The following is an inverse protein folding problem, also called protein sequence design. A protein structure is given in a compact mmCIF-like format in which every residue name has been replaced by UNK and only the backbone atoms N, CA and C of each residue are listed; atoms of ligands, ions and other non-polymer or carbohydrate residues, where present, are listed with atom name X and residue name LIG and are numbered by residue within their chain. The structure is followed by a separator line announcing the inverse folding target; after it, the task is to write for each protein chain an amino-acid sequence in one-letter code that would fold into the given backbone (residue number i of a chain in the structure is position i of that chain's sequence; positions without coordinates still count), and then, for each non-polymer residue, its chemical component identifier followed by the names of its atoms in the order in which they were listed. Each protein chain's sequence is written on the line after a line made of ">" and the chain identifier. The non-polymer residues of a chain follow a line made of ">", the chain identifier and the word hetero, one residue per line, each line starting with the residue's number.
data_IF_365264649885
#
_entry.id   IF_365264649885
#
_cell.length_a   1.000
_cell.length_b   1.000
_cell.length_c   1.000
_cell.angle_alpha   90.00
_cell.angle_beta   90.00
_cell.angle_gamma   90.00
#
_symmetry.space_group_name_H-M   'P 1'
#
loop_
_entity.id
_entity.type
_entity.pdbx_description
1 polymer ?
#
# COMPACT_ATOMS: atom_id res chain seq x y z
N UNK A 1 -5.46 -5.56 -14.98
CA UNK A 1 -6.45 -4.94 -13.33
C UNK A 1 -5.42 -3.81 -13.15
N UNK A 2 -5.71 -2.59 -12.45
CA UNK A 2 -5.26 -1.02 -12.07
C UNK A 2 -5.49 -1.52 -10.74
N UNK A 3 -4.32 -1.06 -10.01
CA UNK A 3 -4.35 -0.80 -8.79
C UNK A 3 -3.89 0.93 -7.84
N UNK A 4 -4.05 1.56 -7.60
CA UNK A 4 -3.87 2.89 -7.17
C UNK A 4 -3.32 2.70 -5.69
N UNK A 5 -2.15 3.63 -5.05
CA UNK A 5 -2.33 3.98 -4.08
C UNK A 5 -2.01 5.64 -4.08
N UNK A 6 -3.04 6.50 -2.95
CA UNK A 6 -2.74 7.62 -3.02
C UNK A 6 -3.39 7.96 -1.39
N UNK A 7 -2.46 9.16 -0.77
CA UNK A 7 -3.28 9.44 0.09
C UNK A 7 -4.37 10.81 0.00
N UNK A 8 -5.41 11.01 0.31
CA UNK A 8 -6.91 11.52 0.18
C UNK A 8 -6.42 13.14 0.71
N UNK A 9 -5.70 12.92 1.98
CA UNK A 9 -6.08 13.82 2.98
C UNK A 9 -7.08 14.46 3.29
N UNK A 10 -8.58 13.18 3.34
CA UNK A 10 -9.64 13.64 4.36
C UNK A 10 -10.35 14.26 2.71
N UNK A 11 -10.11 14.67 1.48
CA UNK A 11 -10.56 15.67 0.95
C UNK A 11 -11.42 14.28 -0.29
N UNK A 12 -13.16 14.42 -0.05
CA UNK A 12 -14.15 13.87 -0.86
C UNK A 12 -14.07 13.94 -2.42
N UNK A 13 -13.69 15.01 -2.59
CA UNK A 13 -13.66 15.13 -3.86
C UNK A 13 -12.68 14.16 -4.76
N UNK A 14 -11.61 13.61 -4.48
CA UNK A 14 -10.41 12.58 -4.38
C UNK A 14 -10.90 11.34 -4.55
N UNK A 15 -12.16 10.97 -4.16
CA UNK A 15 -12.98 9.65 -4.39
C UNK A 15 -13.73 9.91 -5.89
N UNK A 16 -13.98 11.09 -6.18
CA UNK A 16 -14.73 11.43 -7.63
C UNK A 16 -13.79 11.23 -8.79
N UNK A 17 -12.61 11.74 -8.63
CA UNK A 17 -11.62 11.55 -9.15
C UNK A 17 -10.77 10.37 -9.42
N UNK A 18 -10.63 9.99 -8.23
CA UNK A 18 -10.44 8.18 -8.42
C UNK A 18 -11.25 7.07 -9.19
N UNK A 19 -12.64 7.59 -8.71
CA UNK A 19 -13.72 6.60 -9.63
C UNK A 19 -13.83 6.79 -11.02
N UNK A 20 -13.73 7.89 -11.57
CA UNK A 20 -14.03 8.52 -12.57
C UNK A 20 -12.75 8.45 -13.78
N UNK A 21 -12.10 9.17 -13.10
CA UNK A 21 -10.40 8.95 -14.15
C UNK A 21 -9.39 7.89 -13.30
N UNK A 22 -9.28 7.83 -12.10
CA UNK A 22 -7.96 6.59 -12.22
C UNK A 22 -8.65 5.27 -12.68
N UNK A 23 -9.85 5.05 -12.10
CA UNK A 23 -10.55 3.90 -12.76
C UNK A 23 -9.96 2.61 -12.11
N UNK A 24 -9.68 2.51 -10.79
CA UNK A 24 -9.11 1.55 -10.10
C UNK A 24 -9.89 0.25 -9.99
N UNK A 25 -9.67 -1.21 -10.48
CA UNK A 25 -9.98 -2.36 -9.90
C UNK A 25 -9.64 -2.06 -8.14
N UNK A 26 -9.00 -1.87 -8.05
CA UNK A 26 -8.47 -1.74 -6.42
C UNK A 26 -7.84 -0.54 -6.05
N UNK A 27 -8.02 -0.25 -4.89
CA UNK A 27 -6.95 1.42 -4.01
C UNK A 27 -7.07 0.96 -2.92
N UNK A 28 -5.52 1.21 -2.61
CA UNK A 28 -5.35 1.47 -1.23
C UNK A 28 -4.80 3.05 -0.98
N UNK A 29 -6.08 3.79 -0.37
CA UNK A 29 -6.40 4.79 0.11
C UNK A 29 -6.03 5.11 1.64
N UNK A 30 -4.95 5.94 1.95
CA UNK A 30 -4.76 7.08 2.91
C UNK A 30 -5.64 8.04 3.47
N UNK A 31 -5.77 8.39 4.81
CA UNK A 31 -6.26 9.90 5.17
C UNK A 31 -7.66 9.62 4.57
N UNK A 32 -8.07 8.49 4.35
CA UNK A 32 -10.03 8.69 3.74
C UNK A 32 -10.47 9.25 4.45
N UNK A 33 -12.09 9.58 3.72
CA UNK A 33 -13.36 9.93 4.61
C UNK A 33 -14.52 9.22 3.75
N UNK A 34 -15.68 8.93 4.45
CA UNK A 34 -16.26 8.15 4.11
C UNK A 34 -16.48 8.04 2.19
N UNK A 35 -17.10 7.12 1.94
CA UNK A 35 -17.15 7.12 0.25
C UNK A 35 -18.54 7.47 -0.04
N UNK A 36 -18.49 8.61 -1.22
CA UNK A 36 -20.11 8.84 -1.34
C UNK A 36 -20.52 8.15 -1.84
N UNK A 37 -22.08 8.49 -1.75
CA UNK A 37 -23.39 7.33 -1.88
C UNK A 37 -23.02 7.14 -3.33
N UNK A 38 -22.97 7.63 -4.31
CA UNK A 38 -22.87 7.68 -5.50
C UNK A 38 -21.69 7.07 -6.10
N UNK A 39 -20.71 6.30 -5.29
CA UNK A 39 -19.73 5.78 -6.13
C UNK A 39 -20.06 4.73 -5.71
N UNK A 40 -19.97 3.21 -6.78
CA UNK A 40 -20.11 1.76 -7.01
C UNK A 40 -18.81 1.74 -5.95
N UNK A 41 -18.37 0.98 -4.99
CA UNK A 41 -17.28 0.72 -4.49
C UNK A 41 -17.88 -0.41 -3.17
N UNK A 42 -17.01 -1.10 -2.60
CA UNK A 42 -16.37 -2.09 -1.51
C UNK A 42 -15.44 -0.90 -0.65
N UNK A 43 -15.43 -0.73 0.93
CA UNK A 43 -14.95 -0.55 1.51
C UNK A 43 -14.32 -1.58 2.08
N UNK A 44 -12.88 -1.72 2.47
CA UNK A 44 -12.57 -2.44 3.61
C UNK A 44 -11.76 -1.63 4.55
N UNK A 45 -12.08 -1.52 6.00
CA UNK A 45 -11.36 -0.61 6.55
C UNK A 45 -10.75 -1.75 8.00
N UNK A 46 -9.27 -0.81 7.89
CA UNK A 46 -8.53 -1.41 8.92
C UNK A 46 -9.24 -1.13 10.54
N UNK A 47 -9.68 -2.10 11.08
CA UNK A 47 -10.11 -1.66 12.76
C UNK A 47 -9.31 -1.15 13.17
N UNK A 48 -9.68 -0.31 13.90
CA UNK A 48 -10.03 0.32 15.30
C UNK A 48 -8.76 1.64 15.28
N UNK A 49 -8.78 2.57 14.49
CA UNK A 49 -8.31 3.93 14.61
C UNK A 49 -9.53 4.71 14.50
N UNK A 50 -9.68 5.60 15.02
CA UNK A 50 -11.25 6.81 14.62
C UNK A 50 -10.72 7.76 13.80
N UNK A 51 -9.09 8.00 13.70
CA UNK A 51 -8.65 9.35 13.34
C UNK A 51 -8.01 9.24 12.01
N UNK A 52 -7.90 7.80 11.49
CA UNK A 52 -7.04 7.80 10.44
C UNK A 52 -6.93 6.42 9.37
N UNK A 53 -7.79 6.96 9.17
CA UNK A 53 -8.70 5.68 7.88
C UNK A 53 -7.59 5.60 6.85
N UNK A 54 -7.00 4.29 6.57
CA UNK A 54 -6.63 3.61 5.75
C UNK A 54 -7.66 2.55 5.72
N UNK A 55 -7.66 2.71 4.48
CA UNK A 55 -8.53 1.76 3.41
C UNK A 55 -8.55 0.89 2.45
N UNK A 56 -8.67 -0.53 2.01
CA UNK A 56 -8.97 -1.04 0.54
C UNK A 56 -9.98 -0.85 -0.04
N UNK A 57 -9.97 0.49 -1.25
CA UNK A 57 -11.16 0.41 -1.92
C UNK A 57 -11.16 -0.62 -3.48
N UNK A 58 -12.34 -1.43 -3.55
CA UNK A 58 -12.76 -2.33 -4.75
C UNK A 58 -13.80 -1.76 -5.35
N UNK A 59 -13.23 -1.97 -6.54
CA UNK A 59 -14.67 -1.46 -7.86
C UNK A 59 -16.00 -2.22 -7.88
N UNK A 60 -17.09 -2.61 -7.42
CA UNK A 60 -17.92 -3.02 -7.65
C UNK A 60 -18.38 -3.39 -9.04
N UNK A 61 -19.01 -4.59 -9.47
CA UNK A 61 -19.05 -5.03 -11.05
C UNK A 61 -17.81 -5.34 -11.73
N UNK A 62 -16.75 -5.14 -11.10
CA UNK A 62 -15.54 -5.29 -11.48
C UNK A 62 -15.53 -7.40 -11.66
N UNK A 63 -13.77 -7.92 -11.79
CA UNK A 63 -14.21 -9.08 -12.18
C UNK A 63 -13.78 -10.19 -10.80
N UNK A 64 -13.64 -8.77 -9.92
CA UNK A 64 -13.13 -9.83 -8.30
C UNK A 64 -14.37 -9.59 -7.81
N UNK A 65 -14.51 -10.29 -6.42
CA UNK A 65 -15.64 -10.64 -5.63
C UNK A 65 -14.69 -10.94 -3.94
N UNK A 66 -15.15 -9.83 -3.63
CA UNK A 66 -14.45 -9.99 -1.31
C UNK A 66 -14.73 -12.04 -1.28
N UNK A 67 -14.03 -11.95 -0.94
CA UNK A 67 -13.68 -13.51 -0.03
C UNK A 67 -14.00 -13.68 1.41
N UNK A 68 -12.82 -12.78 1.79
CA UNK A 68 -12.19 -12.58 3.07
C UNK A 68 -11.85 -11.31 3.44
N UNK A 69 -11.86 -11.49 4.89
CA UNK A 69 -10.66 -10.38 5.29
C UNK A 69 -10.46 -10.53 6.30
N UNK A 70 -9.06 -9.99 6.57
CA UNK A 70 -8.51 -10.12 8.22
C UNK A 70 -7.60 -8.92 8.69
N UNK A 71 -8.27 -8.17 9.96
CA UNK A 71 -7.83 -7.31 10.47
C UNK A 71 -6.11 -7.75 11.14
N UNK A 72 -4.91 -6.91 10.67
CA UNK A 72 -3.55 -6.98 11.41
C UNK A 72 -4.16 -6.21 12.60
N UNK A 73 -3.23 -6.22 13.33
CA UNK A 73 -3.02 -5.58 14.97
C UNK A 73 -2.60 -4.31 14.44
N UNK A 74 -3.09 -3.17 15.13
CA UNK A 74 -2.23 -1.40 14.69
C UNK A 74 -2.73 -1.04 13.53
N UNK A 75 -3.82 -1.11 12.94
CA UNK A 75 -4.48 -0.74 11.47
C UNK A 75 -4.22 -1.30 10.30
N UNK A 76 -3.49 -2.51 9.95
CA UNK A 76 -3.15 -2.86 8.91
C UNK A 76 -4.87 -3.99 8.44
N UNK A 77 -5.00 -4.28 7.47
CA UNK A 77 -5.77 -5.15 6.67
C UNK A 77 -4.71 -6.40 6.05
N UNK A 78 -5.73 -7.38 5.48
CA UNK A 78 -5.81 -8.48 4.56
C UNK A 78 -7.23 -8.04 3.95
N UNK A 79 -6.96 -8.10 2.28
CA UNK A 79 -8.38 -8.49 1.81
C UNK A 79 -8.26 -9.45 0.90
N UNK A 80 -8.89 -10.43 0.71
CA UNK A 80 -8.65 -11.75 -0.36
C UNK A 80 -10.00 -11.49 -1.36
N UNK A 81 -9.99 -11.53 -2.26
CA UNK A 81 -10.45 -11.68 -3.51
C UNK A 81 -10.48 -12.57 -4.70
N UNK A 82 -11.36 -13.32 -5.19
CA UNK A 82 -11.67 -14.02 -6.09
C UNK A 82 -12.00 -13.66 -7.54
N UNK A 83 -11.69 -14.45 -8.44
CA UNK A 83 -12.29 -13.93 -9.70
C UNK A 83 -13.13 -15.17 -10.80
N UNK A 84 -13.16 -16.08 -9.76
CA UNK A 84 -13.92 -17.03 -10.48
C UNK A 84 -13.00 -18.17 -11.17
N UNK A 85 -11.35 -17.59 -10.82
CA UNK A 85 -10.40 -18.71 -11.38
C UNK A 85 -9.55 -19.22 -10.15
N UNK A 86 -8.68 -20.27 -10.49
CA UNK A 86 -8.27 -20.58 -9.47
C UNK A 86 -7.50 -19.88 -8.09
N UNK A 87 -7.22 -19.05 -8.51
CA UNK A 87 -5.92 -18.39 -7.45
C UNK A 87 -6.94 -16.71 -6.93
N UNK A 88 -7.12 -16.98 -5.69
CA UNK A 88 -7.22 -15.80 -5.10
C UNK A 88 -5.75 -14.28 -4.95
N UNK A 89 -6.30 -13.28 -5.04
CA UNK A 89 -5.32 -12.12 -5.03
C UNK A 89 -5.43 -11.60 -3.43
N UNK A 90 -4.63 -11.64 -2.87
CA UNK A 90 -4.44 -11.08 -1.32
C UNK A 90 -3.98 -9.61 -1.74
N UNK A 91 -4.94 -8.40 -0.79
CA UNK A 91 -4.36 -7.29 -0.83
C UNK A 91 -4.07 -6.61 0.62
N UNK A 92 -2.98 -6.31 0.42
CA UNK A 92 -2.36 -5.66 2.24
C UNK A 92 -2.30 -4.28 1.93
N UNK A 93 -2.58 -4.04 3.42
CA UNK A 93 -2.81 -2.59 3.25
C UNK A 93 -2.27 -2.52 5.16
N UNK A 94 -0.67 -1.77 5.06
CA UNK A 94 -0.29 -0.78 6.52
C UNK A 94 -0.47 0.16 6.20
N UNK A 95 -0.84 0.95 7.30
CA UNK A 95 -0.41 2.53 7.13
C UNK A 95 0.41 2.63 8.54
N UNK A 96 1.56 2.75 8.56
CA UNK A 96 2.38 2.83 9.90
C UNK A 96 1.73 3.88 10.31
N UNK A 97 1.46 4.39 11.65
CA UNK A 97 0.97 5.81 11.92
C UNK A 97 1.95 6.74 11.88
N UNK A 98 1.08 8.07 12.03
CA UNK A 98 2.15 9.41 11.77
C UNK A 98 2.96 9.98 12.31
N UNK A 99 4.18 9.23 13.10
CA UNK A 99 5.05 9.16 14.11
C UNK A 99 6.25 8.45 13.64
N UNK A 100 7.17 8.41 13.26
CA UNK A 100 8.84 7.67 13.33
C UNK A 100 8.84 7.75 14.32
N UNK A 101 8.61 7.07 15.19
CA UNK A 101 9.36 6.09 16.42
C UNK A 101 10.04 4.80 16.15
N UNK A 102 10.65 4.48 17.48
CA UNK A 102 11.10 3.38 17.52
C UNK A 102 9.63 2.11 17.28
N UNK A 103 8.54 2.52 18.14
CA UNK A 103 7.65 1.87 18.60
C UNK A 103 6.96 1.81 17.36
N UNK A 104 6.92 1.98 16.31
CA UNK A 104 5.78 2.26 15.32
C UNK A 104 6.96 1.13 14.21
N UNK A 105 8.46 1.40 13.88
CA UNK A 105 8.81 0.12 13.38
C UNK A 105 8.56 -0.95 14.15
N UNK A 106 8.92 -0.91 15.45
CA UNK A 106 8.66 -2.52 16.10
C UNK A 106 7.09 -3.02 15.62
N UNK A 107 5.65 -2.16 15.64
CA UNK A 107 4.67 -2.76 15.43
C UNK A 107 4.71 -3.39 14.14
N UNK A 108 5.51 -2.35 12.97
CA UNK A 108 5.61 -2.45 11.49
C UNK A 108 6.15 -4.19 11.35
N UNK A 109 7.07 -4.60 12.18
CA UNK A 109 7.89 -6.04 12.26
C UNK A 109 6.48 -6.55 12.67
N UNK A 110 6.41 -6.43 13.67
CA UNK A 110 4.98 -7.16 13.95
C UNK A 110 4.47 -7.98 13.26
N UNK A 111 3.46 -6.67 12.47
CA UNK A 111 2.16 -7.01 11.20
C UNK A 111 3.43 -7.36 10.19
N UNK A 112 4.21 -7.10 9.79
CA UNK A 112 4.67 -7.82 8.35
C UNK A 112 5.15 -9.53 8.97
N UNK A 113 5.66 -9.64 10.05
CA UNK A 113 6.25 -11.25 10.74
C UNK A 113 4.27 -12.21 10.95
N UNK A 114 3.55 -11.34 11.19
CA UNK A 114 2.02 -12.02 10.82
C UNK A 114 1.79 -11.85 9.77
N UNK A 115 1.56 -11.10 8.85
CA UNK A 115 1.48 -11.53 7.60
C UNK A 115 2.09 -12.41 6.86
N UNK A 116 3.15 -12.48 6.99
CA UNK A 116 4.61 -13.74 6.68
C UNK A 116 3.90 -14.64 6.99
N UNK A 117 3.59 -14.73 8.34
CA UNK A 117 3.27 -16.45 9.07
C UNK A 117 1.86 -16.80 8.44
N UNK A 118 0.98 -15.50 7.73
CA UNK A 118 -0.32 -15.72 7.24
C UNK A 118 -0.45 -16.72 5.96
N UNK A 119 1.16 -15.66 4.97
CA UNK A 119 1.42 -15.99 3.63
C UNK A 119 2.12 -17.16 3.83
N UNK A 120 2.91 -17.26 4.61
CA UNK A 120 3.90 -18.86 4.70
C UNK A 120 2.71 -20.19 5.29
N UNK A 121 1.53 -19.96 5.61
CA UNK A 121 0.56 -21.33 5.43
C UNK A 121 0.14 -21.67 4.07
N UNK A 122 0.03 -20.65 3.62
CA UNK A 122 -0.72 -21.09 2.38
C UNK A 122 -0.29 -20.41 1.15
N UNK A 123 1.02 -19.74 1.01
CA UNK A 123 2.22 -19.45 0.28
C UNK A 123 1.30 -19.01 -1.18
N UNK A 124 0.66 -17.55 -0.65
CA UNK A 124 0.08 -16.99 -1.58
C UNK A 124 0.70 -16.43 -2.57
N UNK A 125 0.38 -17.05 -4.25
CA UNK A 125 0.98 -17.01 -5.32
C UNK A 125 1.13 -15.34 -5.58
N UNK A 126 -0.20 -14.63 -5.02
CA UNK A 126 -1.02 -13.50 -5.73
C UNK A 126 -1.08 -12.70 -4.19
N UNK A 127 -0.06 -11.98 -4.17
CA UNK A 127 -0.31 -10.61 -3.13
C UNK A 127 0.13 -9.17 -3.60
N UNK A 128 -0.59 -8.26 -3.34
CA UNK A 128 -0.44 -7.22 -3.51
C UNK A 128 -0.04 -6.41 -2.11
N UNK A 129 0.88 -5.56 -1.98
CA UNK A 129 1.14 -4.67 -0.65
C UNK A 129 1.38 -3.62 -1.17
N UNK A 130 0.97 -2.72 -0.83
CA UNK A 130 0.78 -1.16 -0.93
C UNK A 130 0.52 -0.19 0.07
N UNK A 131 0.52 1.15 -0.33
CA UNK A 131 0.09 1.84 1.06
C UNK A 131 1.52 2.95 1.12
N UNK A 132 1.54 4.01 2.20
CA UNK A 132 2.50 4.85 2.46
C UNK A 132 3.36 4.39 3.14
N UNK A 133 4.64 4.76 3.38
CA UNK A 133 5.21 4.77 4.12
C UNK A 133 5.76 6.19 4.95
N UNK A 134 5.36 6.38 5.69
CA UNK A 134 5.99 8.10 6.42
C UNK A 134 6.79 7.82 6.97
N UNK A 135 7.93 7.48 6.11
CA UNK A 135 9.60 7.11 6.65
C UNK A 135 10.01 7.60 5.88
N UNK A 136 11.32 8.55 6.19
CA UNK A 136 12.57 8.62 5.54
C UNK A 136 13.34 7.63 5.12
N UNK A 137 13.90 7.75 3.66
CA UNK A 137 15.27 6.48 3.95
C UNK A 137 16.25 6.22 4.98
N UNK A 138 16.87 7.79 5.52
CA UNK A 138 17.84 7.88 6.49
C UNK A 138 17.27 8.13 7.48
N UNK A 139 16.13 7.74 8.27
CA UNK A 139 15.98 7.60 9.58
C UNK A 139 15.24 5.88 9.37
N UNK A 140 14.52 5.43 8.43
CA UNK A 140 14.31 4.12 8.38
C UNK A 140 15.43 3.13 8.54
N UNK A 141 16.59 3.69 8.08
CA UNK A 141 17.69 2.88 8.18
C UNK A 141 18.27 3.40 9.98
N UNK A 142 18.42 4.16 10.51
CA UNK A 142 18.74 4.64 12.01
C UNK A 142 17.41 3.66 12.71
N UNK A 143 16.32 3.81 12.40
CA UNK A 143 15.32 2.66 13.28
C UNK A 143 15.15 1.67 13.16
N UNK A 144 15.57 0.85 11.99
CA UNK A 144 15.85 -0.28 11.49
C UNK A 144 17.04 -0.57 11.85
N UNK A 145 18.13 -0.58 11.73
CA UNK A 145 20.16 -0.67 12.80
C UNK A 145 19.70 -0.68 13.74
N UNK A 146 18.86 0.22 14.06
CA UNK A 146 18.77 0.36 16.23
C UNK A 146 17.89 -1.17 16.45
N UNK A 147 16.62 -1.13 15.52
CA UNK A 147 16.37 -2.59 15.95
C UNK A 147 16.80 -3.60 15.79
N UNK A 148 17.40 -3.99 14.65
CA UNK A 148 18.02 -5.37 14.13
C UNK A 148 19.30 -5.55 14.86
N UNK A 149 19.98 -3.99 15.84
CA UNK A 149 21.30 -4.22 16.35
C UNK A 149 20.68 -5.08 18.45
N UNK A 150 19.71 -4.43 18.54
CA UNK A 150 18.93 -5.11 19.46
C UNK A 150 18.44 -6.64 19.53
N UNK A 151 18.47 -6.97 18.32
CA UNK A 151 18.20 -8.47 18.14
C UNK A 151 19.45 -9.10 17.56
N UNK A 152 20.34 -8.52 17.86
CA UNK A 152 21.84 -9.18 17.40
C UNK A 152 22.41 -9.59 15.84
N UNK A 153 21.51 -9.15 15.06
CA UNK A 153 21.63 -9.15 13.95
C UNK A 153 22.03 -7.97 13.33
N UNK A 154 22.99 -8.06 11.74
CA UNK A 154 23.60 -7.24 11.07
C UNK A 154 22.46 -7.34 10.10
N UNK A 155 22.04 -5.82 9.66
CA UNK A 155 21.61 -5.88 8.62
C UNK A 155 21.81 -5.40 7.80
N UNK A 156 21.49 -5.69 6.21
CA UNK A 156 21.88 -5.58 4.79
C UNK A 156 20.91 -4.56 4.30
N UNK A 157 19.56 -4.91 4.45
CA UNK A 157 18.34 -3.51 4.22
C UNK A 157 17.33 -3.67 4.75
N UNK A 158 16.33 -2.78 4.82
CA UNK A 158 14.94 -2.34 5.47
C UNK A 158 13.66 -3.22 5.42
N UNK A 159 13.99 -3.53 3.72
CA UNK A 159 12.92 -4.25 3.17
C UNK A 159 13.52 -5.74 2.93
N UNK A 160 14.58 -6.35 3.28
CA UNK A 160 14.86 -7.71 3.07
C UNK A 160 14.04 -8.63 4.08
N UNK A 161 12.79 -8.55 4.72
CA UNK A 161 12.05 -9.28 5.24
C UNK A 161 10.69 -9.38 4.44
N UNK A 162 10.89 -8.74 3.03
CA UNK A 162 9.95 -8.86 2.34
C UNK A 162 10.36 -9.96 1.12
N UNK A 163 11.72 -9.21 0.52
CA UNK A 163 12.29 -10.00 -0.51
C UNK A 163 12.14 -11.37 0.03
N UNK A 164 12.59 -11.53 1.55
CA UNK A 164 12.52 -13.53 1.79
C UNK A 164 11.58 -13.98 1.76
N UNK A 165 9.76 -13.40 1.43
CA UNK A 165 8.73 -13.81 1.35
C UNK A 165 8.46 -13.86 0.12
N UNK A 166 9.38 -13.62 -0.70
CA UNK A 166 9.36 -13.44 -2.36
C UNK A 166 8.38 -12.14 -2.50
N UNK A 167 8.06 -10.92 -2.30
CA UNK A 167 7.77 -9.90 -2.22
C UNK A 167 8.97 -9.17 -3.44
N UNK A 168 8.25 -8.48 -4.34
CA UNK A 168 9.24 -7.76 -4.70
C UNK A 168 8.83 -6.20 -4.54
N UNK A 169 9.57 -5.18 -4.67
CA UNK A 169 9.82 -4.18 -5.20
C UNK A 169 9.16 -3.48 -6.51
N UNK A 170 7.97 -3.27 -7.21
CA UNK A 170 7.49 -2.94 -8.52
C UNK A 170 7.86 -1.47 -8.95
N UNK A 171 8.78 -0.84 -8.16
CA UNK A 171 9.19 0.44 -8.45
C UNK A 171 10.59 -0.08 -9.25
N UNK A 172 11.18 -0.78 -8.46
CA UNK A 172 12.44 -1.34 -9.73
C UNK A 172 12.29 -1.81 -10.88
N UNK A 173 11.15 -2.28 -10.92
CA UNK A 173 10.82 -3.27 -12.54
C UNK A 173 11.14 -2.54 -13.64
N UNK A 174 11.34 -1.19 -13.77
CA UNK A 174 11.34 -0.42 -14.52
C UNK A 174 12.83 0.78 -14.67
N UNK A 175 13.47 0.58 -15.57
CA UNK A 175 14.50 1.34 -15.82
C UNK A 175 14.60 2.96 -15.08
N UNK A 176 13.69 3.65 -15.22
CA UNK A 176 13.06 4.98 -14.84
C UNK A 176 12.67 5.31 -13.35
N UNK A 177 13.37 5.59 -12.42
CA UNK A 177 12.89 5.91 -11.01
C UNK A 177 11.41 6.28 -10.79
N UNK A 178 10.51 5.89 -10.20
CA UNK A 178 9.70 7.11 -10.04
C UNK A 178 9.74 7.93 -9.36
N UNK A 179 8.89 9.33 -10.03
CA UNK A 179 9.06 10.52 -9.31
C UNK A 179 8.40 10.52 -7.96
N UNK A 180 9.00 11.23 -7.11
CA UNK A 180 8.07 10.58 -6.18
C UNK A 180 6.66 11.66 -5.93
N UNK A 181 5.83 11.11 -5.06
CA UNK A 181 4.84 10.99 -4.71
C UNK A 181 4.21 12.50 -4.25
N UNK A 182 4.64 12.70 -2.70
CA UNK A 182 4.88 13.74 -2.24
C UNK A 182 5.53 14.59 -2.57
N UNK A 183 4.41 15.81 -2.87
CA UNK A 183 5.35 17.53 -3.35
C UNK A 183 5.57 17.65 -2.04
N UNK A 184 5.17 17.41 -0.79
CA UNK A 184 5.99 18.26 0.49
C UNK A 184 7.07 17.19 0.30
N UNK A 185 7.96 16.80 -0.40
CA UNK A 185 9.16 16.67 -0.53
C UNK A 185 10.02 17.61 -1.19
N UNK A 186 9.83 18.90 -1.31
CA UNK A 186 10.52 19.88 -1.06
C UNK A 186 11.25 20.85 0.14
N UNK A 187 10.59 20.33 1.43
CA UNK A 187 10.67 20.65 2.39
C UNK A 187 11.55 19.64 2.94
N UNK A 188 13.15 19.06 2.96
CA UNK A 188 13.96 18.00 3.09
C UNK A 188 13.78 17.41 3.98
N UNK A 189 12.50 17.61 4.83
CA UNK A 189 12.14 16.20 5.96
C UNK A 189 11.15 15.50 6.65
N UNK A 190 10.63 15.18 5.61
CA UNK A 190 9.68 13.98 5.54
C UNK A 190 9.35 13.39 3.57
N UNK A 191 9.90 12.78 3.30
CA UNK A 191 9.58 11.40 2.44
C UNK A 191 8.62 10.65 2.51
N UNK A 192 7.39 10.98 2.49
CA UNK A 192 6.52 10.05 2.52
C UNK A 192 6.35 9.30 1.42
N UNK A 193 6.92 7.93 0.35
CA UNK A 193 7.02 7.50 -0.25
C UNK A 193 5.78 6.64 -0.23
N UNK A 194 4.98 6.12 -1.10
CA UNK A 194 3.99 5.15 -1.54
C UNK A 194 5.04 4.08 -1.78
N UNK A 195 4.47 2.79 -1.36
CA UNK A 195 5.49 1.79 -1.87
C UNK A 195 4.52 0.96 -2.47
N UNK A 196 5.14 -0.08 -3.40
CA UNK A 196 4.17 -1.12 -3.56
C UNK A 196 5.21 -2.39 -4.45
N UNK A 197 4.90 -3.34 -3.32
CA UNK A 197 5.82 -4.76 -3.38
C UNK A 197 4.63 -5.65 -3.89
N UNK A 198 5.20 -7.08 -4.60
CA UNK A 198 4.05 -7.95 -4.89
C UNK A 198 4.99 -9.17 -5.31
N UNK A 199 4.10 -10.26 -5.30
CA UNK A 199 4.89 -11.92 -5.36
C UNK A 199 5.41 -11.53 -6.57
N UNK A 200 6.16 -12.63 -6.88
CA UNK A 200 6.80 -12.78 -8.77
C UNK A 200 5.87 -12.95 -9.15
N UNK A 201 4.65 -13.55 -8.93
CA UNK A 201 3.69 -13.91 -9.94
C UNK A 201 2.68 -12.55 -10.17
N UNK A 202 2.65 -11.64 -9.66
CA UNK A 202 1.98 -10.28 -9.98
C UNK A 202 2.93 -9.66 -10.46
N UNK A 203 4.31 -9.26 -9.91
CA UNK A 203 5.01 -8.58 -10.42
C UNK A 203 5.43 -8.87 -11.77
N UNK A 204 5.66 -10.29 -12.08
CA UNK A 204 5.67 -10.44 -13.66
C UNK A 204 4.57 -10.06 -14.34
N UNK A 205 3.36 -9.64 -14.12
CA UNK A 205 2.38 -9.09 -14.77
C UNK A 205 2.30 -7.77 -14.71
N UNK A 206 3.29 -7.09 -14.30
CA UNK A 206 3.04 -5.35 -13.89
C UNK A 206 3.08 -5.06 -15.24
N UNK A 207 2.84 -4.32 -15.85
CA UNK A 207 2.61 -3.28 -17.29
C UNK A 207 3.66 -2.29 -17.18
N UNK A 208 2.78 -1.33 -15.87
CA UNK A 208 3.37 0.16 -15.54
C UNK A 208 3.22 0.26 -14.85
N UNK A 209 4.04 1.52 -13.88
CA UNK A 209 4.13 1.93 -12.57
C UNK A 209 4.12 3.26 -12.40
N UNK A 210 3.89 4.29 -12.59
CA UNK A 210 4.08 5.61 -12.22
C UNK A 210 2.88 6.71 -11.29
N UNK A 211 3.55 7.72 -11.04
CA UNK A 211 3.05 8.52 -10.09
C UNK A 211 2.48 9.40 -11.07
N UNK A 212 0.96 9.67 -10.80
CA UNK A 212 0.09 10.09 -11.72
C UNK A 212 0.50 12.05 -11.29
N UNK A 213 0.47 12.47 -12.51
CA UNK A 213 0.72 13.64 -12.46
C UNK A 213 0.01 14.96 -13.14
N UNK A 214 -0.98 15.38 -12.29
CA UNK A 214 -2.19 16.46 -12.80
C UNK A 214 -2.53 17.44 -12.27
N UNK A 215 -2.59 18.51 -12.85
CA UNK A 215 -3.17 20.09 -12.24
C UNK A 215 -4.35 19.76 -11.39
N UNK A 216 -5.44 18.59 -11.90
CA UNK A 216 -6.71 18.88 -10.76
C UNK A 216 -6.60 17.63 -9.99
N UNK A 217 -5.25 16.91 -9.51
CA UNK A 217 -4.99 16.14 -8.68
C UNK A 217 -3.74 16.98 -7.47
N UNK A 218 -3.41 18.28 -8.18
CA UNK A 218 -2.82 19.21 -7.22
C UNK A 218 -3.53 19.95 -6.21
N UNK A 219 -4.65 19.99 -6.91
CA UNK A 219 -6.20 20.65 -5.89
C UNK A 219 -6.86 20.35 -5.14
N UNK A 220 -6.70 18.28 -5.33
CA UNK A 220 -7.15 17.50 -4.20
C UNK A 220 -6.36 17.09 -3.22
N UNK A 221 -5.15 16.93 -3.28
CA UNK A 221 -4.26 16.23 -2.13
C UNK A 221 -2.80 17.02 -2.66
N UNK A 222 -2.13 17.18 -1.07
CA UNK A 222 -0.23 17.03 -1.52
C UNK A 222 0.36 16.05 -1.61
N UNK A 223 -0.20 15.19 -1.92
CA UNK A 223 0.10 13.43 -2.49
C UNK A 223 -0.40 13.09 -3.78
N UNK A 224 0.39 12.60 -4.56
CA UNK A 224 0.33 12.47 -5.92
C UNK A 224 -0.46 10.60 -5.95
N UNK A 225 -1.28 10.37 -6.50
CA UNK A 225 -1.54 8.65 -6.61
C UNK A 225 -0.59 8.44 -7.16
N UNK A 226 0.04 6.66 -7.20
CA UNK A 226 0.76 5.82 -7.77
C UNK A 226 -0.05 5.17 -8.40
N UNK A 227 0.22 4.66 -9.80
CA UNK A 227 -1.04 4.04 -10.38
C UNK A 227 -0.02 3.14 -11.32
N UNK A 228 -0.76 1.56 -10.85
CA UNK A 228 0.19 -0.24 -11.19
C UNK A 228 -0.91 -0.54 -12.05
N UNK A 229 -0.08 -0.65 -13.11
CA UNK A 229 -1.40 -1.69 -14.25
C UNK A 229 -0.60 -2.92 -14.75
N UNK A 230 -1.62 -3.70 -14.20
CA UNK A 230 -1.03 -5.29 -14.67
C UNK A 230 -2.01 -6.09 -15.70
N UNK A 231 -1.28 -6.72 -16.43
CA UNK A 231 -1.64 -7.57 -17.55
C UNK A 231 -3.09 -8.56 -16.84
N UNK A 232 -4.18 -8.81 -17.17
CA UNK A 232 -4.60 -9.78 -16.97
C UNK A 232 -4.51 -11.45 -16.74
#
# INVERSE_FOLDING_TARGET
>A
MRVVSWNIEKNVDAWYHLANKLDPDFAFIQNSVALPEDIDGILIHAANTADENSVIYAKVGGAYRLRSTMALTDGGIVATFGNGSLDDIHLLDVNPWNSVTYESARIMISELSRVTSFLSKKIPKRVIYAGQLNISESENDKVWTGFFKSLGKKQENSFEPLERFGLRDCSTKFAAPLLPASRCQLNHNNPSQPFFWATKEIYGKLRSINVYLDDEIISLSPHNPVVADYNK
#
